data_IF_245910957916
#
_entry.id   IF_245910957916
#
_cell.length_a   1.000
_cell.length_b   1.000
_cell.length_c   1.000
_cell.angle_alpha   90.00
_cell.angle_beta   90.00
_cell.angle_gamma   90.00
#
_symmetry.space_group_name_H-M   'P 1'
#
loop_
_entity.id
_entity.type
_entity.pdbx_description
1 polymer ?
#
# COMPACT_ATOMS: atom_id res chain seq x y z
N UNK A 1 16.56 8.69 0.97
CA UNK A 1 15.46 7.34 0.86
C UNK A 1 14.74 7.28 -0.19
N UNK A 2 14.08 6.06 -0.86
CA UNK A 2 13.07 6.02 -1.33
C UNK A 2 11.87 5.13 -1.41
N UNK A 3 10.61 5.39 -1.91
CA UNK A 3 9.51 4.97 -1.20
C UNK A 3 8.24 4.44 -3.06
N UNK A 4 8.45 2.62 -2.60
CA UNK A 4 8.47 2.23 -3.41
C UNK A 4 7.00 1.49 -3.25
N UNK A 5 5.99 2.13 -4.26
CA UNK A 5 4.50 1.37 -4.12
C UNK A 5 4.24 0.47 -5.12
N UNK A 6 3.63 -1.02 -4.74
CA UNK A 6 3.14 -1.76 -5.66
C UNK A 6 1.72 -2.45 -5.59
N UNK A 7 1.40 -2.06 -6.61
CA UNK A 7 -0.52 -2.76 -6.69
C UNK A 7 -0.01 -3.97 -6.87
N UNK A 8 0.23 -5.01 -6.14
CA UNK A 8 1.05 -6.39 -6.46
C UNK A 8 -1.03 -7.24 -7.06
N UNK A 9 -0.60 -8.06 -8.03
CA UNK A 9 -1.11 -8.89 -8.68
C UNK A 9 -1.64 -10.30 -7.63
N UNK A 10 -2.45 -10.53 -6.72
CA UNK A 10 -2.69 -11.27 -5.72
C UNK A 10 -3.06 -12.44 -6.44
N UNK A 11 -3.20 -13.19 -7.26
CA UNK A 11 -3.09 -14.77 -8.13
C UNK A 11 -2.25 -14.65 -9.23
N UNK A 12 -2.83 -13.93 -10.35
CA UNK A 12 -2.45 -13.53 -11.84
C UNK A 12 -3.21 -12.19 -12.54
N UNK A 13 -2.36 -11.64 -13.29
CA UNK A 13 -2.22 -10.43 -13.67
C UNK A 13 -0.98 -10.04 -13.14
N UNK A 14 -1.50 -8.24 -13.91
CA UNK A 14 -0.20 -7.39 -14.02
C UNK A 14 -0.30 -6.87 -12.64
N UNK A 15 0.99 -5.93 -11.87
CA UNK A 15 1.34 -4.56 -11.10
C UNK A 15 1.96 -3.60 -11.29
N UNK A 16 0.93 -2.32 -10.48
CA UNK A 16 1.96 -1.75 -10.88
C UNK A 16 3.04 -1.13 -10.32
N UNK A 17 3.83 0.02 -10.26
CA UNK A 17 5.09 -0.12 -10.00
C UNK A 17 5.15 1.62 -9.86
N UNK A 18 5.27 1.93 -8.41
CA UNK A 18 5.90 3.54 -8.23
C UNK A 18 6.97 3.97 -7.48
N UNK A 19 7.72 4.48 -7.96
CA UNK A 19 9.44 4.83 -7.18
C UNK A 19 8.83 6.49 -7.05
N UNK A 20 9.14 6.72 -5.66
CA UNK A 20 9.09 8.07 -5.48
C UNK A 20 10.54 8.25 -4.60
N UNK A 21 11.36 9.25 -4.79
CA UNK A 21 12.27 9.62 -3.97
C UNK A 21 12.12 11.12 -3.09
N UNK A 22 12.58 10.82 -1.97
CA UNK A 22 12.86 11.83 -1.33
C UNK A 22 14.61 12.77 -1.42
N UNK A 23 13.90 14.22 -1.51
CA UNK A 23 14.17 15.84 -2.07
C UNK A 23 14.34 16.63 -1.09
N UNK A 24 15.05 17.56 -1.21
CA UNK A 24 14.87 18.56 0.40
C UNK A 24 13.67 19.12 -0.01
N UNK A 25 13.23 19.43 -1.34
CA UNK A 25 11.18 20.05 -1.52
C UNK A 25 10.45 18.92 -0.90
N UNK A 26 10.77 17.72 -0.90
CA UNK A 26 9.89 16.86 -0.52
C UNK A 26 9.48 15.31 -1.44
N UNK A 27 9.19 15.38 -2.16
CA UNK A 27 8.49 13.98 -3.32
C UNK A 27 9.22 14.42 -4.56
N UNK A 28 9.29 13.15 -5.17
CA UNK A 28 9.78 13.52 -6.63
C UNK A 28 9.43 11.76 -6.93
N UNK A 29 8.37 12.27 -7.87
CA UNK A 29 8.17 10.82 -9.11
C UNK A 29 9.47 10.73 -9.95
N UNK A 30 10.23 9.08 -9.37
CA UNK A 30 10.86 8.63 -10.40
C UNK A 30 10.74 8.43 -11.62
N UNK A 31 9.96 7.14 -10.97
CA UNK A 31 9.09 6.41 -12.57
C UNK A 31 7.66 5.68 -12.37
N UNK A 32 6.81 5.25 -12.95
CA UNK A 32 5.47 4.86 -13.35
C UNK A 32 5.85 3.71 -13.79
N UNK A 33 5.36 2.38 -13.82
CA UNK A 33 5.70 1.25 -14.63
C UNK A 33 4.40 0.33 -14.05
N UNK A 34 4.87 -0.71 -15.23
CA UNK A 34 3.71 -1.96 -14.74
C UNK A 34 4.04 -2.84 -15.32
N UNK A 35 4.19 -4.05 -14.68
CA UNK A 35 4.98 -5.44 -15.04
C UNK A 35 3.29 -6.74 -14.88
N UNK A 36 3.95 -7.93 -15.63
CA UNK A 36 3.42 -8.39 -15.38
C UNK A 36 3.32 -10.08 -14.59
N UNK A 37 4.52 -9.87 -13.75
CA UNK A 37 4.59 -10.98 -12.59
C UNK A 37 5.00 -10.19 -11.31
N UNK A 38 5.10 -11.24 -10.46
CA UNK A 38 5.95 -10.95 -8.93
C UNK A 38 7.01 -11.08 -9.32
N UNK A 39 7.70 -12.29 -9.80
CA UNK A 39 9.08 -11.76 -10.16
C UNK A 39 9.62 -10.56 -10.98
N UNK A 40 9.04 -10.10 -11.80
CA UNK A 40 9.46 -9.24 -12.33
C UNK A 40 9.27 -7.59 -11.16
N UNK A 41 8.09 -7.44 -10.37
CA UNK A 41 8.36 -7.28 -9.52
C UNK A 41 9.41 -6.64 -8.42
N UNK A 42 10.16 -7.84 -8.17
CA UNK A 42 10.86 -7.88 -7.67
C UNK A 42 12.09 -7.68 -8.36
N UNK A 43 12.39 -7.84 -9.54
CA UNK A 43 13.36 -7.57 -9.99
C UNK A 43 13.88 -6.20 -10.62
N UNK A 44 12.11 -5.23 -10.08
CA UNK A 44 11.96 -3.98 -10.68
C UNK A 44 12.30 -3.43 -9.31
N UNK A 45 12.38 -3.78 -8.05
CA UNK A 45 12.69 -3.70 -6.61
C UNK A 45 13.92 -3.06 -6.81
N UNK A 46 14.82 -4.56 -6.96
CA UNK A 46 15.71 -4.89 -6.71
C UNK A 46 16.52 -3.47 -7.25
N UNK A 47 16.38 -3.55 -8.73
CA UNK A 47 16.52 -2.14 -9.85
C UNK A 47 17.29 -1.07 -9.09
N UNK A 48 15.43 -0.49 -8.66
CA UNK A 48 15.06 0.66 -8.01
C UNK A 48 15.91 1.26 -6.85
N UNK A 49 16.14 -0.33 -5.88
CA UNK A 49 16.77 0.20 -4.71
C UNK A 49 17.96 -0.32 -4.51
N UNK A 50 18.51 -1.26 -5.21
CA UNK A 50 20.37 -1.67 -4.84
C UNK A 50 20.35 -1.99 -3.09
N UNK A 51 21.41 -1.41 -2.71
CA UNK A 51 21.82 -1.20 -1.43
C UNK A 51 21.36 -0.25 -0.69
N UNK A 52 20.56 0.77 -1.24
CA UNK A 52 20.31 2.56 -0.74
C UNK A 52 18.86 1.62 0.54
N UNK A 53 18.61 2.53 1.61
CA UNK A 53 17.27 3.00 1.96
C UNK A 53 16.29 3.03 1.49
N UNK A 54 15.52 2.29 1.60
CA UNK A 54 14.08 2.69 1.27
C UNK A 54 12.75 1.76 2.22
N UNK A 55 11.61 2.03 1.22
CA UNK A 55 10.11 1.77 2.23
C UNK A 55 9.58 1.61 0.88
N UNK A 56 9.00 -0.45 1.36
CA UNK A 56 8.03 -0.89 0.16
C UNK A 56 6.69 -0.94 0.81
N UNK A 57 5.87 0.00 0.08
CA UNK A 57 4.25 -0.59 0.37
C UNK A 57 3.51 -1.29 -0.67
N UNK A 58 2.89 -2.39 -0.11
CA UNK A 58 2.45 -3.50 -0.93
C UNK A 58 1.18 -3.51 -0.53
N UNK A 59 -0.08 -3.30 -1.96
CA UNK A 59 -1.15 -3.59 -1.89
C UNK A 59 -1.53 -4.91 -1.80
N UNK A 60 -0.48 -5.84 -0.85
CA UNK A 60 -1.42 -7.29 -0.86
C UNK A 60 -1.24 -7.73 0.93
N UNK A 61 -1.82 -8.69 1.48
CA UNK A 61 -1.66 -9.38 2.55
C UNK A 61 -0.33 -9.98 2.52
N UNK A 62 0.81 -9.42 2.90
CA UNK A 62 2.11 -10.36 2.70
C UNK A 62 2.64 -10.88 4.03
N UNK A 63 1.67 -10.77 5.15
CA UNK A 63 1.73 -11.79 6.47
C UNK A 63 0.66 -12.03 7.09
N UNK A 64 0.34 -13.63 6.37
CA UNK A 64 -0.96 -14.30 6.97
C UNK A 64 -0.99 -15.09 7.95
N UNK A 65 -0.81 -14.80 9.12
CA UNK A 65 -0.34 -16.00 10.28
C UNK A 65 -1.44 -16.75 10.61
N UNK A 66 -2.92 -16.46 10.26
CA UNK A 66 -4.14 -17.24 10.83
C UNK A 66 -4.40 -18.05 9.55
N UNK A 67 -4.54 -19.68 10.18
CA UNK A 67 -5.39 -20.48 9.54
C UNK A 67 -7.21 -20.52 8.36
N UNK A 68 -7.49 -20.12 9.03
CA UNK A 68 -8.74 -19.66 8.68
C UNK A 68 -9.38 -17.74 8.88
N UNK A 69 -10.57 -17.84 8.45
CA UNK A 69 -11.34 -16.05 9.48
C UNK A 69 -10.06 -15.14 8.89
N UNK A 70 -10.71 -14.11 9.68
CA UNK A 70 -10.02 -12.73 9.68
C UNK A 70 -8.71 -12.26 10.12
N UNK A 71 -7.41 -11.70 9.68
CA UNK A 71 -6.77 -11.18 10.31
C UNK A 71 -7.30 -10.18 11.33
N UNK A 72 -6.63 -9.55 12.02
CA UNK A 72 -7.17 -8.45 13.41
C UNK A 72 -6.91 -7.01 12.47
N UNK A 73 -5.79 -6.75 11.69
CA UNK A 73 -5.88 -5.48 10.83
C UNK A 73 -6.82 -5.78 10.26
N UNK A 74 -7.39 -6.73 9.11
CA UNK A 74 -8.35 -6.67 8.11
C UNK A 74 -9.97 -6.78 8.89
N UNK A 75 -9.87 -7.60 10.45
CA UNK A 75 -11.44 -6.93 10.95
C UNK A 75 -11.26 -5.13 11.39
N UNK A 76 -10.31 -4.88 12.02
CA UNK A 76 -10.03 -3.03 12.36
C UNK A 76 -10.24 -2.40 10.92
N UNK A 77 -9.64 -2.56 10.05
CA UNK A 77 -10.08 -2.12 8.57
C UNK A 77 -11.33 -2.13 8.16
N UNK A 78 -12.06 -3.64 8.53
CA UNK A 78 -13.70 -3.15 8.06
C UNK A 78 -14.63 -2.73 9.07
N UNK A 79 -14.17 -2.75 10.11
CA UNK A 79 -14.93 -1.77 11.21
C UNK A 79 -15.17 0.05 11.12
N UNK A 80 -13.67 0.49 11.07
CA UNK A 80 -13.32 1.49 10.73
C UNK A 80 -13.73 1.95 9.18
N UNK A 81 -13.06 1.46 8.21
CA UNK A 81 -13.89 1.75 7.13
C UNK A 81 -14.51 1.43 6.32
N UNK A 82 -15.48 0.99 6.78
CA UNK A 82 -16.56 -0.04 6.12
C UNK A 82 -17.54 0.63 5.53
N UNK A 83 -17.71 2.01 6.80
CA UNK A 83 -18.83 2.71 6.05
C UNK A 83 -18.45 3.63 5.14
N UNK A 84 -17.26 3.36 4.74
CA UNK A 84 -16.92 4.53 3.56
C UNK A 84 -16.97 3.35 1.93
N UNK A 85 -17.57 2.28 2.68
CA UNK A 85 -17.37 0.96 1.47
C UNK A 85 -16.00 0.31 0.90
N UNK A 86 -15.40 0.81 2.27
CA UNK A 86 -13.40 0.45 1.86
C UNK A 86 -12.88 -0.58 2.63
N UNK A 87 -14.28 -1.94 3.16
CA UNK A 87 -13.44 -2.68 4.05
C UNK A 87 -12.52 -4.24 2.92
N UNK A 88 -11.69 -4.65 3.84
CA UNK A 88 -10.59 -5.60 3.43
C UNK A 88 -11.37 -6.86 2.83
N UNK A 89 -10.93 -7.21 1.65
CA UNK A 89 -11.04 -9.01 1.38
C UNK A 89 -10.46 -10.00 2.44
N UNK A 90 -10.97 -10.32 3.77
CA UNK A 90 -9.67 -11.31 4.57
C UNK A 90 -9.31 -11.89 3.69
N UNK A 91 -7.90 -12.06 4.29
CA UNK A 91 -6.89 -12.74 3.88
C UNK A 91 -6.32 -13.95 5.04
N UNK A 92 -6.63 -15.15 4.70
CA UNK A 92 -6.13 -16.45 5.49
C UNK A 92 -5.20 -17.44 4.94
N UNK A 93 -4.16 -18.26 5.48
CA UNK A 93 -3.65 -19.41 4.56
C UNK A 93 -4.31 -20.26 3.54
N UNK A 94 -5.81 -20.36 4.45
CA UNK A 94 -7.11 -20.90 2.89
C UNK A 94 -6.96 -20.83 1.92
N UNK A 95 -6.76 -19.49 1.55
CA UNK A 95 -6.94 -18.58 0.38
C UNK A 95 -5.85 -19.25 -0.68
N UNK A 96 -6.18 -19.20 -2.04
CA UNK A 96 -5.18 -19.58 -3.25
C UNK A 96 -4.38 -18.95 -3.38
N UNK A 97 -4.26 -17.48 -2.64
CA UNK A 97 -2.71 -16.27 -3.35
C UNK A 97 -2.38 -16.18 -2.03
N UNK A 98 -2.44 -17.20 -0.63
CA UNK A 98 -1.80 -16.78 0.35
C UNK A 98 -0.71 -16.78 0.37
N UNK A 99 -0.31 -18.15 0.05
CA UNK A 99 1.47 -18.59 -0.19
C UNK A 99 2.23 -17.97 -1.56
N UNK A 100 1.67 -17.61 -2.33
CA UNK A 100 2.30 -16.50 -3.05
C UNK A 100 2.36 -15.29 -2.69
N UNK A 101 1.34 -14.54 -1.85
CA UNK A 101 2.02 -13.46 -1.04
C UNK A 101 2.92 -13.52 -0.10
N UNK A 102 3.04 -14.57 0.45
CA UNK A 102 3.42 -14.66 1.98
C UNK A 102 4.90 -14.88 1.32
N UNK A 103 5.26 -15.58 -0.03
CA UNK A 103 6.59 -15.28 -0.56
C UNK A 103 7.16 -14.25 -1.16
N UNK A 104 6.40 -13.59 -1.38
CA UNK A 104 6.62 -11.93 -1.81
C UNK A 104 7.22 -11.25 -0.65
N UNK A 105 6.66 -11.31 0.44
CA UNK A 105 7.02 -11.08 1.69
C UNK A 105 8.53 -11.14 1.99
N UNK A 106 8.30 -12.63 2.13
CA UNK A 106 10.06 -13.55 2.51
C UNK A 106 11.15 -13.15 1.53
N UNK A 107 10.85 -12.70 0.16
CA UNK A 107 11.80 -12.10 -0.67
C UNK A 107 12.16 -10.93 -0.58
N UNK A 108 11.33 -10.16 0.27
CA UNK A 108 11.65 -8.63 0.92
C UNK A 108 12.07 -8.99 1.87
N UNK A 109 11.99 -9.45 2.92
CA UNK A 109 12.60 -9.78 4.13
C UNK A 109 14.30 -10.16 3.44
N UNK A 110 14.42 -11.23 2.92
CA UNK A 110 15.86 -11.53 2.33
C UNK A 110 16.54 -10.57 1.61
N UNK A 111 16.23 -9.59 1.22
CA UNK A 111 16.83 -8.30 0.79
C UNK A 111 17.04 -7.15 1.76
N UNK A 112 16.62 -7.47 3.30
CA UNK A 112 16.94 -7.08 4.74
C UNK A 112 15.73 -5.81 4.58
N UNK A 113 14.20 -5.90 3.82
CA UNK A 113 13.20 -5.18 4.00
C UNK A 113 12.59 -6.29 5.40
N UNK A 114 12.80 -4.73 6.31
CA UNK A 114 11.92 -5.49 7.44
C UNK A 114 10.57 -4.98 7.80
N UNK A 115 9.82 -5.43 8.06
CA UNK A 115 8.45 -5.14 8.36
C UNK A 115 8.00 -4.04 9.68
N UNK A 116 7.84 -3.04 9.31
CA UNK A 116 7.60 -1.63 9.84
C UNK A 116 6.01 -1.07 10.35
N UNK A 117 5.69 -1.98 11.31
CA UNK A 117 4.04 -2.01 11.78
C UNK A 117 4.36 -0.73 12.59
N UNK A 118 5.61 -0.29 13.36
CA UNK A 118 5.94 0.92 13.59
C UNK A 118 6.92 1.46 13.36
N UNK A 119 7.50 2.76 13.05
CA UNK A 119 8.30 3.44 12.42
C UNK A 119 9.10 5.25 13.18
N UNK A 120 10.13 5.13 13.41
CA UNK A 120 10.96 6.27 14.05
C UNK A 120 10.60 7.66 12.57
N UNK A 121 10.10 8.41 12.64
CA UNK A 121 9.92 9.27 11.39
C UNK A 121 11.17 9.34 11.14
N UNK A 122 11.16 9.54 9.81
CA UNK A 122 12.00 9.52 8.60
C UNK A 122 13.81 9.09 9.06
N UNK A 123 13.84 7.91 9.77
CA UNK A 123 14.81 7.04 10.03
C UNK A 123 15.07 6.26 8.73
N UNK A 124 16.24 6.53 8.22
CA UNK A 124 16.94 5.61 6.93
C UNK A 124 16.79 4.14 7.42
N UNK A 125 16.21 3.66 6.56
CA UNK A 125 16.33 1.90 7.02
C UNK A 125 15.66 1.31 5.53
N UNK A 126 15.57 -0.14 5.37
CA UNK A 126 14.84 -0.72 4.42
C UNK A 126 13.76 -1.49 4.99
N UNK A 127 12.75 -0.69 4.52
CA UNK A 127 11.20 -1.23 5.47
C UNK A 127 10.16 -2.17 4.26
N UNK A 128 8.80 -2.65 4.65
CA UNK A 128 7.87 -3.03 4.23
C UNK A 128 7.12 -3.29 4.92
N UNK A 129 5.87 -2.36 4.18
CA UNK A 129 4.41 -2.25 4.77
C UNK A 129 3.33 -2.71 4.12
N UNK A 130 2.27 -3.42 4.59
CA UNK A 130 1.40 -3.51 3.99
C UNK A 130 0.50 -2.76 3.74
N UNK A 131 -0.37 -2.28 2.78
CA UNK A 131 -1.26 -1.32 2.39
C UNK A 131 -3.06 -1.37 1.85
N UNK A 132 -3.87 -0.63 1.53
CA UNK A 132 -5.30 -1.34 1.01
C UNK A 132 -5.11 0.62 0.97
N UNK A 133 -5.41 1.00 -0.84
CA UNK A 133 -5.32 1.76 -1.70
C UNK A 133 -6.99 2.60 -0.85
N UNK A 134 -7.50 1.90 -1.46
CA UNK A 134 -9.15 1.91 -0.79
C UNK A 134 -9.20 2.92 0.36
N UNK A 135 -9.08 2.78 1.88
CA UNK A 135 -8.79 3.50 3.18
C UNK A 135 -7.60 4.72 2.82
N UNK A 136 -6.37 4.48 2.43
CA UNK A 136 -5.62 5.78 1.78
C UNK A 136 -5.83 6.81 1.18
N UNK A 137 -6.61 6.39 0.24
CA UNK A 137 -7.76 7.20 -0.56
C UNK A 137 -8.68 8.07 0.52
N UNK A 138 -9.65 7.51 0.46
CA UNK A 138 -10.27 7.78 1.88
C UNK A 138 -9.84 9.11 2.74
N UNK A 139 -8.81 8.90 3.06
CA UNK A 139 -8.07 9.33 4.30
C UNK A 139 -7.41 10.58 3.26
N UNK A 140 -6.40 10.37 2.21
CA UNK A 140 -5.96 11.80 1.30
C UNK A 140 -6.67 12.71 0.76
N UNK A 141 -7.91 11.99 0.28
CA UNK A 141 -8.55 12.95 -0.27
C UNK A 141 -9.91 13.03 -0.01
N UNK A 142 -10.28 12.72 1.68
CA UNK A 142 -11.60 13.13 2.66
C UNK A 142 -12.40 12.40 1.73
N UNK A 143 -12.56 11.44 1.49
CA UNK A 143 -13.83 10.81 0.16
C UNK A 143 -15.03 10.57 1.34
N UNK A 144 -16.04 10.67 0.90
CA UNK A 144 -17.02 10.08 2.31
C UNK A 144 -17.36 8.83 1.35
N UNK A 145 -16.67 7.97 0.26
CA UNK A 145 -16.68 6.47 -0.04
C UNK A 145 -15.93 6.70 -1.11
N UNK A 146 -15.23 5.10 -1.13
CA UNK A 146 -14.74 4.85 -2.16
C UNK A 146 -14.82 4.80 -3.55
N UNK A 147 -14.05 5.13 -4.43
CA UNK A 147 -14.17 5.35 -6.05
C UNK A 147 -14.20 3.87 -6.42
N UNK A 148 -15.14 3.77 -7.31
CA UNK A 148 -15.50 2.68 -7.96
C UNK A 148 -15.04 2.18 -9.03
N UNK A 149 -13.61 2.28 -8.96
CA UNK A 149 -12.74 1.76 -10.22
C UNK A 149 -12.50 0.36 -10.55
N UNK A 150 -12.60 -0.34 -9.36
CA UNK A 150 -12.11 -2.02 -9.64
C UNK A 150 -13.11 -2.55 -10.36
N UNK A 151 -14.44 -2.17 -10.33
CA UNK A 151 -15.41 -3.26 -10.74
C UNK A 151 -16.54 -2.88 -11.30
N UNK A 152 -17.53 -2.76 -12.06
CA UNK A 152 -18.80 -2.51 -12.76
C UNK A 152 -18.57 -2.22 -14.47
N UNK A 153 -18.87 -1.77 -15.19
CA UNK A 153 -19.01 -1.18 -16.51
C UNK A 153 -17.69 -0.68 -16.73
N UNK A 154 -17.11 -0.68 -17.70
CA UNK A 154 -16.19 -0.63 -18.30
C UNK A 154 -15.98 0.89 -18.24
N UNK A 155 -17.28 2.28 -18.49
CA UNK A 155 -17.17 3.32 -18.70
C UNK A 155 -17.23 3.96 -16.94
N UNK A 156 -18.27 2.87 -16.64
CA UNK A 156 -18.27 3.65 -15.14
C UNK A 156 -16.96 3.29 -14.26
N UNK A 157 -16.09 2.46 -14.64
CA UNK A 157 -14.97 2.10 -13.88
C UNK A 157 -14.14 3.16 -14.68
N UNK A 158 -13.71 3.76 -15.58
CA UNK A 158 -12.98 4.62 -16.62
C UNK A 158 -13.67 6.19 -15.67
N UNK A 159 -14.59 6.41 -15.57
CA UNK A 159 -14.87 7.54 -14.95
C UNK A 159 -14.32 8.00 -13.70
N UNK A 160 -14.52 6.57 -12.98
CA UNK A 160 -14.05 6.89 -11.39
C UNK A 160 -12.11 6.86 -11.06
N UNK A 161 -11.81 6.23 -12.51
CA UNK A 161 -10.53 6.35 -12.49
C UNK A 161 -10.14 7.45 -12.40
N UNK A 162 -10.67 8.20 -13.69
CA UNK A 162 -10.47 9.42 -14.22
C UNK A 162 -10.19 10.59 -13.03
N UNK A 163 -11.26 10.02 -11.93
CA UNK A 163 -11.59 10.62 -10.52
C UNK A 163 -9.96 10.33 -9.73
N UNK A 164 -10.00 9.49 -9.56
CA UNK A 164 -8.67 9.13 -8.76
C UNK A 164 -7.42 9.48 -9.49
N UNK A 165 -7.14 9.78 -10.51
CA UNK A 165 -5.84 10.51 -11.30
C UNK A 165 -6.02 11.67 -10.99
N UNK A 166 -6.94 12.79 -11.31
CA UNK A 166 -7.72 14.13 -10.51
C UNK A 166 -6.95 14.09 -9.10
N UNK A 167 -7.80 13.61 -8.22
CA UNK A 167 -7.37 13.23 -6.86
C UNK A 167 -5.93 13.46 -6.78
N UNK A 168 -4.84 12.83 -7.32
CA UNK A 168 -3.49 12.20 -7.34
C UNK A 168 -3.06 13.34 -7.52
N UNK A 169 -3.46 14.16 -8.51
CA UNK A 169 -2.63 15.82 -9.44
C UNK A 169 -3.21 16.54 -8.47
N UNK A 170 -4.62 17.16 -8.03
CA UNK A 170 -4.99 18.03 -7.20
C UNK A 170 -4.12 18.26 -5.87
N UNK A 171 -4.23 16.72 -5.12
CA UNK A 171 -3.96 16.67 -3.36
C UNK A 171 -2.65 16.73 -2.99
N UNK A 172 -1.85 15.70 -3.61
CA UNK A 172 -0.60 14.85 -3.51
C UNK A 172 0.55 16.20 -3.21
N UNK A 173 0.41 17.45 -4.96
CA UNK A 173 1.14 18.77 -4.43
C UNK A 173 0.93 19.63 -3.45
N UNK A 174 -0.28 19.58 -2.98
CA UNK A 174 -0.64 20.10 -1.33
C UNK A 174 -0.38 19.27 -0.03
N UNK A 175 -0.40 18.46 -0.13
CA UNK A 175 0.02 17.50 1.51
C UNK A 175 1.84 17.53 1.68
N UNK A 176 2.05 16.99 3.08
CA UNK A 176 3.37 16.97 3.72
C UNK A 176 3.46 15.19 3.53
N UNK A 177 4.24 15.04 2.99
CA UNK A 177 5.52 15.74 2.38
C UNK A 177 4.78 16.37 0.77
N UNK A 178 5.46 17.65 0.46
CA UNK A 178 4.50 17.59 -1.01
C UNK A 178 5.12 16.66 -2.27
N UNK A 179 4.50 16.49 -2.84
CA UNK A 179 4.93 15.43 -4.31
C UNK A 179 4.24 15.98 -5.61
N UNK A 180 5.07 16.86 -5.92
CA UNK A 180 4.58 17.94 -7.11
C UNK A 180 4.73 17.19 -8.08
N UNK A 181 3.84 16.58 -9.08
CA UNK A 181 3.08 15.45 -10.11
C UNK A 181 2.45 16.80 -11.17
N UNK A 182 2.07 16.62 -12.64
CA UNK A 182 1.35 17.04 -13.35
C UNK A 182 0.74 16.11 -14.49
N UNK A 183 -0.34 16.73 -15.69
CA UNK A 183 -0.79 15.87 -15.79
C UNK A 183 0.06 15.00 -17.10
N UNK A 184 1.16 15.07 -17.32
CA UNK A 184 2.49 14.64 -17.75
C UNK A 184 2.96 13.36 -17.62
N UNK A 185 2.73 13.81 -15.89
CA UNK A 185 3.48 12.69 -15.38
C UNK A 185 2.35 11.06 -15.27
N UNK A 186 1.17 11.28 -15.29
CA UNK A 186 0.20 10.37 -15.22
C UNK A 186 -0.05 9.61 -16.79
N UNK A 187 -0.45 8.57 -16.82
CA UNK A 187 -0.99 7.41 -17.41
C UNK A 187 -2.05 8.75 -18.06
N UNK A 188 -2.73 8.59 -19.51
CA UNK A 188 -4.20 8.64 -20.20
C UNK A 188 -4.42 7.83 -19.98
N UNK A 189 -5.99 8.04 -19.65
CA UNK A 189 -6.91 6.48 -19.58
C UNK A 189 -6.95 5.86 -20.79
N UNK A 190 -7.24 4.90 -21.13
CA UNK A 190 -7.29 4.13 -22.54
C UNK A 190 -8.88 3.33 -22.12
N UNK A 191 -9.36 3.35 -23.62
CA UNK A 191 -10.12 2.86 -23.92
C UNK A 191 -10.60 1.31 -23.37
N UNK A 192 -9.80 0.01 -23.40
CA UNK A 192 -9.96 -1.29 -23.33
C UNK A 192 -10.09 -1.35 -22.26
N UNK A 193 -10.45 -2.57 -21.87
CA UNK A 193 -10.44 -3.01 -20.35
C UNK A 193 -9.58 -3.90 -19.50
N UNK A 194 -8.44 -4.41 -20.88
CA UNK A 194 -6.81 -4.45 -20.12
C UNK A 194 -6.18 -3.14 -19.92
N UNK A 195 -5.82 -2.33 -20.94
CA UNK A 195 -5.20 -1.46 -20.72
C UNK A 195 -5.60 -0.58 -19.62
N UNK A 196 -6.58 -0.16 -19.47
CA UNK A 196 -8.04 0.79 -18.03
C UNK A 196 -7.25 -0.13 -16.75
N UNK A 197 -7.19 -1.40 -16.48
CA UNK A 197 -6.65 -2.68 -15.90
C UNK A 197 -5.20 -1.96 -15.22
N UNK A 198 -4.53 -1.82 -16.23
CA UNK A 198 -2.51 -1.47 -16.30
C UNK A 198 -2.86 -0.50 -15.64
N UNK A 199 -3.44 0.86 -16.13
CA UNK A 199 -3.46 2.28 -15.55
C UNK A 199 -4.02 2.34 -13.96
N UNK A 200 -5.05 1.10 -13.71
CA UNK A 200 -5.43 1.14 -12.74
C UNK A 200 -4.36 0.49 -11.54
N UNK A 201 -3.69 -0.05 -11.82
CA UNK A 201 -2.60 -0.60 -11.17
C UNK A 201 -1.69 0.38 -10.77
N UNK A 202 -1.34 1.24 -11.91
CA UNK A 202 -0.07 2.45 -11.93
C UNK A 202 -0.55 3.51 -11.25
N UNK A 203 -2.25 3.87 -11.19
CA UNK A 203 -2.42 4.70 -10.26
C UNK A 203 -3.10 4.60 -8.25
N UNK A 204 -2.49 3.21 -8.47
CA UNK A 204 -2.63 2.36 -7.02
C UNK A 204 -2.09 2.28 -6.45
N UNK A 205 -0.89 1.94 -7.20
CA UNK A 205 0.93 1.84 -6.89
C UNK A 205 1.54 3.14 -7.14
N UNK A 206 0.67 4.32 -7.43
CA UNK A 206 1.64 5.66 -7.06
C UNK A 206 0.88 5.97 -5.68
N UNK A 207 -0.55 5.55 -5.57
CA UNK A 207 -0.63 5.79 -4.25
C UNK A 207 -0.22 4.97 -2.93
N UNK A 208 0.09 4.00 -2.89
CA UNK A 208 1.17 3.22 -2.15
C UNK A 208 2.18 3.67 -1.77
N UNK A 209 2.75 4.13 -2.97
CA UNK A 209 3.91 4.64 -2.24
C UNK A 209 4.29 6.21 -2.19
N UNK A 210 3.11 7.56 -2.26
CA UNK A 210 2.75 8.16 -1.80
C UNK A 210 2.45 7.77 -0.22
N UNK A 211 1.87 6.79 0.20
CA UNK A 211 1.04 6.14 1.59
C UNK A 211 2.82 5.84 2.17
N UNK A 212 3.19 4.93 2.12
CA UNK A 212 4.45 4.58 2.22
C UNK A 212 5.82 5.92 2.69
N UNK A 213 5.52 7.03 1.83
CA UNK A 213 6.16 8.24 2.39
C UNK A 213 5.84 8.58 3.25
N UNK A 214 4.26 8.80 3.29
CA UNK A 214 3.68 9.83 4.48
C UNK A 214 3.92 8.86 5.68
N UNK A 215 3.81 7.79 5.87
CA UNK A 215 4.42 6.62 6.87
C UNK A 215 5.72 7.04 7.45
N UNK A 216 6.60 6.86 6.61
CA UNK A 216 7.99 7.58 7.00
C UNK A 216 8.16 8.56 7.70
N UNK A 217 7.61 9.51 7.19
CA UNK A 217 7.62 11.18 7.44
C UNK A 217 7.15 11.19 8.57
N UNK A 218 6.14 10.69 9.15
CA UNK A 218 5.42 11.15 9.78
C UNK A 218 5.14 10.13 11.05
N UNK A 219 5.00 8.75 10.50
CA UNK A 219 5.43 8.09 11.65
C UNK A 219 3.63 7.59 12.10
N UNK A 220 3.33 7.12 13.52
CA UNK A 220 2.18 7.57 14.43
C UNK A 220 1.83 8.94 14.65
N UNK A 221 2.68 9.51 14.66
CA UNK A 221 1.87 10.85 15.09
C UNK A 221 0.44 11.14 14.39
N UNK A 222 0.78 11.96 12.93
CA UNK A 222 -0.04 12.03 12.21
C UNK A 222 -1.15 10.96 11.74
N UNK A 223 -0.22 9.97 11.18
CA UNK A 223 -0.67 9.10 10.65
C UNK A 223 -2.07 8.41 11.81
N UNK A 224 -2.22 8.03 13.03
CA UNK A 224 -3.22 8.18 13.99
C UNK A 224 -4.10 9.11 14.11
N UNK A 225 -3.58 10.59 13.84
CA UNK A 225 -4.17 11.59 14.64
C UNK A 225 -5.07 11.84 13.55
N UNK A 226 -4.74 11.96 12.31
CA UNK A 226 -5.10 12.40 11.36
C UNK A 226 -6.63 11.04 10.40
N UNK A 227 -5.83 9.93 10.86
CA UNK A 227 -6.96 8.83 10.60
C UNK A 227 -7.96 9.05 11.44
N UNK A 228 -7.99 9.04 12.67
CA UNK A 228 -8.88 9.57 13.80
C UNK A 228 -9.55 10.94 13.63
N UNK A 229 -9.22 11.73 12.69
CA UNK A 229 -10.18 12.74 12.31
C UNK A 229 -10.56 12.17 11.21
N UNK A 230 -10.18 11.58 10.24
CA UNK A 230 -11.21 11.07 9.19
C UNK A 230 -12.34 9.80 9.69
N UNK A 231 -11.91 9.05 10.64
CA UNK A 231 -12.74 8.20 10.84
C UNK A 231 -14.26 8.21 11.91
N UNK A 232 -13.90 9.81 13.07
CA UNK A 232 -14.98 10.37 13.57
C UNK A 232 -14.30 10.98 14.69
N UNK A 233 -14.36 12.37 14.78
CA UNK A 233 -13.73 13.15 15.81
C UNK A 233 -13.73 12.70 17.16
N UNK A 234 -15.25 11.74 17.14
CA UNK A 234 -15.39 11.34 18.81
C UNK A 234 -14.78 9.67 19.09
N UNK A 235 -14.14 9.29 17.96
CA UNK A 235 -13.44 7.63 18.38
C UNK A 235 -12.39 8.83 18.89
N UNK A 236 -11.85 8.01 19.99
CA UNK A 236 -10.41 8.47 20.87
C UNK A 236 -9.13 7.78 20.45
N UNK A 237 -8.62 8.48 19.95
CA UNK A 237 -7.00 8.45 19.62
C UNK A 237 -6.51 6.84 19.84
N UNK A 238 -7.06 6.46 21.17
CA UNK A 238 -6.19 5.42 21.59
C UNK A 238 -7.18 3.75 20.96
N UNK A 239 -8.41 4.13 20.38
CA UNK A 239 -9.06 2.97 19.85
C UNK A 239 -8.23 2.88 18.16
N UNK A 240 -7.67 3.88 17.57
CA UNK A 240 -7.12 3.67 16.43
C UNK A 240 -5.46 3.45 16.68
N UNK A 241 -5.17 3.30 18.00
CA UNK A 241 -3.92 3.20 18.58
C UNK A 241 -3.96 1.51 18.13
N UNK A 242 -4.83 0.81 18.83
CA UNK A 242 -5.04 -0.53 18.60
C UNK A 242 -5.11 -1.02 16.73
N UNK A 243 -5.23 -0.43 15.92
CA UNK A 243 -5.47 -0.30 14.83
C UNK A 243 -3.66 -1.03 14.32
N UNK A 244 -3.10 0.08 14.81
CA UNK A 244 -1.49 0.05 14.69
C UNK A 244 -0.98 -1.04 15.76
N UNK A 245 -0.96 -1.32 16.87
CA UNK A 245 -1.22 -1.80 17.81
C UNK A 245 -0.97 -3.77 17.30
N UNK A 246 -2.29 -3.84 16.29
CA UNK A 246 -2.68 -5.07 15.96
C UNK A 246 -1.80 -5.61 15.01
N UNK A 247 -1.45 -4.42 13.79
CA UNK A 247 -0.55 -4.45 12.72
C UNK A 247 1.02 -5.19 13.28
N UNK A 248 1.41 -4.43 14.58
CA UNK A 248 2.25 -4.57 15.16
C UNK A 248 2.20 -5.68 16.02
N UNK A 249 1.43 -6.27 16.70
CA UNK A 249 1.09 -7.98 17.20
C UNK A 249 1.15 -8.43 16.07
N UNK A 250 0.15 -8.75 15.50
CA UNK A 250 0.55 -9.36 13.90
C UNK A 250 1.73 -9.75 13.37
N UNK A 251 2.68 -8.80 13.40
CA UNK A 251 3.80 -8.85 12.59
C UNK A 251 4.96 -9.23 13.75
N UNK A 252 4.67 -9.39 15.09
CA UNK A 252 5.42 -10.35 15.88
C UNK A 252 5.08 -12.00 15.69
N UNK A 253 3.98 -12.07 15.69
CA UNK A 253 3.81 -13.26 15.95
C UNK A 253 3.76 -13.98 14.48
N UNK A 254 3.66 -13.26 13.49
CA UNK A 254 4.10 -13.78 11.83
C UNK A 254 5.36 -14.17 11.61
N UNK A 255 6.54 -13.38 12.54
CA UNK A 255 7.62 -13.46 12.69
C UNK A 255 8.27 -14.33 13.36
N UNK A 256 7.62 -14.68 14.41
CA UNK A 256 8.05 -15.98 15.19
C UNK A 256 7.43 -17.08 14.68
N UNK A 257 6.22 -17.24 14.05
CA UNK A 257 6.02 -18.50 13.31
C UNK A 257 7.23 -18.93 12.23
N UNK A 258 7.49 -18.10 11.73
CA UNK A 258 8.64 -17.86 10.17
C UNK A 258 9.80 -18.28 10.86
N UNK A 259 10.41 -18.18 11.83
CA UNK A 259 11.78 -18.82 12.60
C UNK A 259 11.70 -20.06 12.93
N UNK A 260 10.22 -20.53 13.36
CA UNK A 260 10.10 -22.30 13.20
C UNK A 260 9.96 -23.15 12.14
N UNK A 261 9.83 -22.77 11.26
CA UNK A 261 9.81 -23.38 9.81
C UNK A 261 10.78 -23.60 9.06
N UNK A 262 11.14 -25.27 8.90
CA UNK A 262 12.57 -25.72 8.47
C UNK A 262 12.78 -25.46 7.08
N UNK A 263 11.87 -24.85 6.07
CA UNK A 263 11.84 -24.58 4.46
C UNK A 263 12.62 -22.86 4.88
N UNK A 264 12.32 -22.39 5.61
CA UNK A 264 13.40 -21.06 5.67
C UNK A 264 14.70 -21.34 6.42
N UNK A 265 15.11 -21.75 6.87
CA UNK A 265 16.63 -21.80 7.62
C UNK A 265 17.68 -21.78 5.91
N UNK A 266 18.85 -21.30 6.06
CA UNK A 266 19.52 -20.59 4.59
C UNK A 266 20.09 -21.95 4.57
#
# INVERSE_FOLDING_TARGET
MRFLGIDLGWQSGGSGLCCLESTAAGLKLVTLAHCDSRKAALAWIEAHTKDEPALIAVDAPTLIPNQTGMRLCDRLTHRYFGKYDAGCYPANRGRPFAEALIQFGLALEAKGFRHASTITPRAPGRYQIELFPHPATIHFFKLDRILKYKKGRLADRRQELEKLRHYQLATFPQLCPQLPICEADLPTLPTTGKALKAVEDQLDGLTCAYAGAHWWWWGLERNCQEVAATLNPENEPEEIALLFDAAHTQTQTALSQVADNPLIAP
#
